data_IF_398981181715
#
_entry.id   IF_398981181715
#
_cell.length_a   1.000
_cell.length_b   1.000
_cell.length_c   1.000
_cell.angle_alpha   90.00
_cell.angle_beta   90.00
_cell.angle_gamma   90.00
#
_symmetry.space_group_name_H-M   'P 1'
#
loop_
_entity.id
_entity.type
_entity.pdbx_description
1 polymer ?
#
# COMPACT_ATOMS: atom_id res chain seq x y z
N UNK A 1 31.58 -32.07 62.66
CA UNK A 1 31.13 -33.42 63.11
C UNK A 1 29.59 -33.78 62.99
N UNK A 2 29.22 -34.97 62.51
CA UNK A 2 28.44 -35.65 62.07
C UNK A 2 27.56 -35.41 60.87
N UNK A 3 27.52 -35.95 59.80
CA UNK A 3 27.40 -36.81 58.69
C UNK A 3 25.69 -37.22 58.90
N UNK A 4 25.75 -37.01 57.39
CA UNK A 4 24.63 -38.05 56.51
C UNK A 4 23.43 -38.76 56.97
N UNK A 5 22.33 -38.59 56.38
CA UNK A 5 21.91 -40.00 55.78
C UNK A 5 21.12 -39.76 54.30
N UNK A 6 21.22 -39.97 53.32
CA UNK A 6 20.52 -40.31 51.78
C UNK A 6 19.80 -41.44 52.06
N UNK A 7 18.23 -40.92 51.97
CA UNK A 7 17.14 -42.55 51.48
C UNK A 7 16.54 -42.16 50.22
N UNK A 8 17.03 -42.46 49.28
CA UNK A 8 16.67 -42.91 48.11
C UNK A 8 15.37 -43.86 48.43
N UNK A 9 13.98 -43.34 47.78
CA UNK A 9 12.88 -44.12 47.29
C UNK A 9 12.09 -43.86 46.17
N UNK A 10 12.72 -45.42 45.24
CA UNK A 10 12.10 -45.46 43.88
C UNK A 10 10.43 -45.67 44.00
N UNK A 11 9.63 -44.99 43.79
CA UNK A 11 8.75 -44.97 43.12
C UNK A 11 8.28 -44.99 41.98
N UNK A 12 8.10 -46.26 41.42
CA UNK A 12 7.68 -46.34 40.01
C UNK A 12 6.11 -46.23 39.63
N UNK A 13 5.64 -45.00 38.89
CA UNK A 13 4.36 -44.90 38.34
C UNK A 13 4.36 -45.43 37.31
N UNK A 14 3.40 -46.60 36.91
CA UNK A 14 2.83 -46.85 35.62
C UNK A 14 2.31 -45.80 35.03
N UNK A 15 2.37 -45.11 33.98
CA UNK A 15 1.74 -43.88 33.87
C UNK A 15 0.91 -45.15 31.95
N UNK A 16 -0.24 -45.00 31.69
CA UNK A 16 -0.74 -45.37 30.80
C UNK A 16 -0.77 -44.37 29.77
N UNK A 17 -0.05 -44.39 28.86
CA UNK A 17 -0.19 -43.21 27.52
C UNK A 17 -1.27 -43.33 26.91
N UNK A 18 -2.24 -42.38 26.93
CA UNK A 18 -3.39 -42.12 26.05
C UNK A 18 -2.81 -41.43 24.58
N UNK A 19 -3.01 -42.38 23.72
CA UNK A 19 -2.81 -42.16 22.83
C UNK A 19 -3.82 -40.92 21.87
N UNK A 20 -3.63 -39.63 22.25
CA UNK A 20 -4.73 -39.18 21.33
C UNK A 20 -4.59 -39.22 20.04
N UNK A 21 -4.92 -39.35 19.07
CA UNK A 21 -5.18 -39.74 17.87
C UNK A 21 -5.77 -37.86 17.52
N UNK A 22 -4.70 -36.76 17.10
CA UNK A 22 -5.45 -35.11 16.37
C UNK A 22 -5.23 -35.84 15.50
N UNK A 23 -6.38 -36.44 14.26
CA UNK A 23 -6.32 -36.55 12.70
C UNK A 23 -6.16 -35.23 12.74
N UNK A 24 -4.89 -35.01 12.33
CA UNK A 24 -4.91 -33.58 11.47
C UNK A 24 -5.39 -33.57 10.41
N UNK A 25 -6.63 -32.65 9.93
CA UNK A 25 -7.11 -32.11 8.71
C UNK A 25 -6.81 -31.42 7.99
N UNK A 26 -5.37 -32.39 7.44
CA UNK A 26 -5.19 -31.87 6.09
C UNK A 26 -6.35 -30.48 5.06
N UNK A 27 -6.55 -29.46 5.86
CA UNK A 27 -7.10 -28.25 5.23
C UNK A 27 -6.32 -28.45 4.32
N UNK A 28 -6.50 -29.01 2.74
CA UNK A 28 -6.06 -28.50 1.17
C UNK A 28 -7.01 -26.80 1.08
N UNK A 29 -5.91 -25.80 1.56
CA UNK A 29 -6.49 -24.74 0.62
C UNK A 29 -6.63 -24.97 -0.91
N UNK A 30 -7.76 -24.57 -1.23
CA UNK A 30 -8.34 -24.86 -2.98
C UNK A 30 -7.12 -23.94 -3.11
N UNK A 31 -6.47 -24.81 -4.61
CA UNK A 31 -5.11 -24.02 -5.27
C UNK A 31 -5.65 -22.66 -6.06
N UNK A 32 -5.01 -21.98 -5.28
CA UNK A 32 -5.44 -20.26 -6.07
C UNK A 32 -4.81 -20.84 -7.51
N UNK A 33 -5.65 -20.27 -8.51
CA UNK A 33 -5.06 -19.97 -9.70
C UNK A 33 -4.30 -18.80 -9.69
N UNK A 34 -2.93 -19.03 -10.07
CA UNK A 34 -2.16 -17.68 -10.21
C UNK A 34 -3.11 -16.84 -11.15
N UNK A 35 -3.04 -15.11 -10.66
CA UNK A 35 -3.32 -14.19 -11.46
C UNK A 35 -2.85 -14.16 -12.74
N UNK A 36 -2.86 -14.33 -13.91
CA UNK A 36 -2.26 -14.48 -14.56
C UNK A 36 -1.10 -13.04 -14.99
N UNK A 37 -0.04 -12.73 -14.50
CA UNK A 37 0.63 -11.41 -15.24
C UNK A 37 1.35 -11.27 -16.24
N UNK A 38 0.03 -11.32 -17.52
CA UNK A 38 0.46 -10.53 -18.58
C UNK A 38 1.66 -9.69 -18.72
N UNK A 39 2.76 -9.25 -19.01
CA UNK A 39 3.82 -8.58 -19.03
C UNK A 39 3.13 -7.17 -19.04
N UNK A 40 3.47 -6.20 -17.71
CA UNK A 40 2.74 -4.92 -17.85
C UNK A 40 2.78 -4.23 -18.86
N UNK A 41 1.51 -3.78 -19.25
CA UNK A 41 1.44 -3.51 -20.18
C UNK A 41 0.45 -1.70 -19.85
N UNK A 42 0.45 -0.93 -20.88
CA UNK A 42 0.56 0.60 -20.56
C UNK A 42 -0.66 0.23 -19.62
N UNK A 43 -1.77 -0.48 -19.79
CA UNK A 43 -3.17 0.10 -18.93
C UNK A 43 -2.79 -0.60 -17.81
N UNK A 44 -1.61 -0.55 -16.90
CA UNK A 44 -1.42 -1.27 -15.69
C UNK A 44 -0.66 0.14 -15.08
N UNK A 45 -0.19 1.32 -15.48
CA UNK A 45 -0.11 1.95 -15.11
C UNK A 45 -0.92 3.08 -14.18
N UNK A 46 -0.39 3.38 -13.25
CA UNK A 46 -1.40 4.61 -12.59
C UNK A 46 -0.95 5.35 -11.67
N UNK A 47 -1.96 6.24 -11.08
CA UNK A 47 -1.21 7.37 -10.03
C UNK A 47 -1.95 8.14 -9.35
N UNK A 48 -1.49 8.54 -8.21
CA UNK A 48 -2.07 9.30 -7.36
C UNK A 48 -2.36 10.48 -7.67
N UNK A 49 -3.56 10.69 -7.19
CA UNK A 49 -4.20 12.29 -8.02
C UNK A 49 -4.93 12.16 -6.36
N UNK A 50 -4.96 13.61 -6.20
CA UNK A 50 -5.48 14.64 -5.02
C UNK A 50 -7.23 14.87 -5.26
N UNK A 51 -8.03 14.41 -5.75
CA UNK A 51 -9.44 15.01 -6.57
C UNK A 51 -10.24 14.73 -4.81
N UNK A 52 -10.15 14.28 -3.85
CA UNK A 52 -11.00 14.28 -3.09
C UNK A 52 -11.33 15.45 -2.09
N UNK A 53 -12.29 15.82 -2.04
CA UNK A 53 -12.40 17.45 -1.69
C UNK A 53 -12.03 18.23 -2.74
N UNK A 54 -12.16 18.34 -4.11
CA UNK A 54 -11.58 18.63 -4.80
C UNK A 54 -12.16 18.95 -6.42
N UNK A 55 -13.57 18.65 -6.46
CA UNK A 55 -14.50 18.79 -7.60
C UNK A 55 -13.62 20.25 -8.74
N UNK A 56 -12.82 21.03 -8.77
CA UNK A 56 -12.89 21.65 -10.15
C UNK A 56 -11.03 21.01 -10.29
N UNK A 57 -10.65 20.58 -10.02
CA UNK A 57 -9.25 19.91 -10.67
C UNK A 57 -9.87 18.59 -10.68
N UNK A 58 -10.85 17.71 -10.65
CA UNK A 58 -11.17 16.21 -11.09
C UNK A 58 -11.11 16.10 -12.43
N UNK A 59 -11.77 16.50 -13.19
CA UNK A 59 -11.78 16.53 -14.59
C UNK A 59 -10.38 16.57 -15.50
N UNK A 60 -9.68 17.60 -14.70
CA UNK A 60 -8.49 17.82 -15.74
C UNK A 60 -7.30 16.71 -15.16
N UNK A 61 -7.11 16.69 -14.11
CA UNK A 61 -6.63 15.67 -13.22
C UNK A 61 -6.65 14.10 -13.86
N UNK A 62 -8.43 13.54 -14.25
CA UNK A 62 -8.52 12.17 -15.15
C UNK A 62 -7.61 12.61 -16.42
N UNK A 63 -8.21 13.62 -17.26
CA UNK A 63 -7.70 14.04 -18.58
C UNK A 63 -6.30 14.20 -18.26
N UNK A 64 -5.06 14.04 -17.74
CA UNK A 64 -3.92 14.44 -17.67
C UNK A 64 -3.59 12.55 -17.68
N UNK A 65 -4.25 11.64 -16.89
CA UNK A 65 -3.89 10.87 -16.69
C UNK A 65 -4.18 9.91 -18.06
N UNK A 66 -5.65 10.29 -18.74
CA UNK A 66 -5.77 9.25 -19.90
C UNK A 66 -4.76 10.17 -21.06
N UNK A 67 -4.09 11.03 -20.93
CA UNK A 67 -3.27 11.93 -21.93
C UNK A 67 -2.11 11.31 -21.70
N UNK A 68 -1.66 11.37 -20.94
CA UNK A 68 -0.59 9.75 -20.95
C UNK A 68 -0.42 8.10 -20.27
N UNK A 69 -1.73 8.15 -21.08
CA UNK A 69 -2.08 6.29 -21.13
C UNK A 69 -2.10 5.35 -20.23
N UNK A 70 -2.53 6.44 -19.09
CA UNK A 70 -2.41 5.35 -17.61
C UNK A 70 -4.03 5.16 -17.51
N UNK A 71 -4.29 3.59 -17.00
CA UNK A 71 -5.17 3.26 -16.83
C UNK A 71 -5.88 3.46 -15.63
N UNK A 72 -5.16 3.47 -14.64
CA UNK A 72 -5.72 3.62 -12.96
C UNK A 72 -5.06 5.11 -12.45
N UNK A 73 -5.78 4.86 -11.06
CA UNK A 73 -5.89 6.88 -9.94
C UNK A 73 -6.37 5.84 -8.92
N UNK A 74 -4.99 5.95 -7.92
CA UNK A 74 -5.57 5.82 -6.52
C UNK A 74 -5.79 7.40 -5.82
N UNK A 75 -6.70 7.24 -5.19
CA UNK A 75 -7.38 8.19 -4.24
C UNK A 75 -7.39 7.92 -3.01
N UNK A 76 -7.20 8.89 -1.93
CA UNK A 76 -7.66 8.50 -0.72
C UNK A 76 -9.09 8.73 -0.10
N UNK A 77 -9.72 7.72 0.08
CA UNK A 77 -11.18 7.30 0.84
C UNK A 77 -11.41 8.03 2.27
N UNK A 78 -11.34 8.99 2.35
CA UNK A 78 -11.56 9.36 4.16
C UNK A 78 -12.32 8.77 4.91
N UNK A 79 -12.38 7.52 5.43
CA UNK A 79 -13.16 7.01 6.12
C UNK A 79 -14.08 7.99 7.19
N UNK A 80 -13.19 8.77 7.82
CA UNK A 80 -13.95 9.98 8.99
C UNK A 80 -14.84 11.02 7.93
N UNK A 81 -14.79 11.00 6.86
CA UNK A 81 -15.79 11.97 6.09
C UNK A 81 -17.27 11.11 5.82
N UNK A 82 -17.01 10.08 5.23
CA UNK A 82 -17.75 8.71 4.94
C UNK A 82 -18.35 8.18 5.84
N UNK A 83 -17.89 8.19 7.22
CA UNK A 83 -19.06 7.69 8.70
C UNK A 83 -18.70 8.67 9.54
N UNK A 84 -19.15 10.11 9.74
CA UNK A 84 -18.38 10.90 10.79
C UNK A 84 -18.57 10.84 12.30
N UNK A 85 -19.93 9.74 12.20
CA UNK A 85 -20.69 9.42 13.54
C UNK A 85 -21.23 8.23 13.01
N UNK A 86 -21.31 7.35 14.80
CA UNK A 86 -21.62 5.84 14.47
C UNK A 86 -22.97 5.83 13.76
N UNK A 87 -23.24 5.09 12.84
CA UNK A 87 -24.45 4.51 12.15
C UNK A 87 -24.97 6.11 11.30
N UNK A 88 -24.06 6.89 10.63
CA UNK A 88 -24.34 8.14 10.24
C UNK A 88 -23.14 7.70 8.93
N UNK A 89 -23.73 7.93 7.55
CA UNK A 89 -22.96 7.11 6.52
C UNK A 89 -23.14 8.64 5.87
N UNK A 90 -21.90 9.53 4.85
CA UNK A 90 -22.05 10.12 4.03
C UNK A 90 -21.27 10.22 2.61
N UNK A 91 -21.92 9.61 1.58
CA UNK A 91 -20.84 9.01 0.38
C UNK A 91 -20.98 10.30 -0.63
N UNK A 92 -21.51 10.94 -0.30
CA UNK A 92 -21.26 12.33 -1.72
C UNK A 92 -20.50 12.73 -2.40
N UNK A 93 -19.29 12.70 -1.38
CA UNK A 93 -17.81 12.93 -2.14
C UNK A 93 -17.11 11.48 -2.76
N UNK A 94 -17.40 10.64 -2.30
CA UNK A 94 -16.98 9.30 -2.61
C UNK A 94 -18.06 8.82 -4.04
N UNK A 95 -19.12 8.72 -3.88
CA UNK A 95 -19.81 8.85 -5.39
C UNK A 95 -19.34 9.60 -6.21
N UNK A 96 -18.88 10.85 -5.96
CA UNK A 96 -18.46 12.02 -6.84
C UNK A 96 -17.16 11.44 -7.33
N UNK A 97 -16.58 11.09 -6.99
CA UNK A 97 -14.90 10.62 -7.35
C UNK A 97 -15.13 9.59 -7.83
N UNK A 98 -15.96 8.55 -7.65
CA UNK A 98 -16.59 7.27 -8.17
C UNK A 98 -16.92 7.29 -9.63
N UNK A 99 -17.99 8.71 -9.56
CA UNK A 99 -18.72 8.81 -10.80
C UNK A 99 -17.77 9.31 -11.92
N UNK A 100 -16.99 9.83 -11.56
CA UNK A 100 -15.85 10.94 -12.52
C UNK A 100 -14.72 9.94 -13.21
N UNK A 101 -14.33 9.22 -11.92
CA UNK A 101 -13.41 8.08 -12.88
C UNK A 101 -13.83 7.36 -13.64
N UNK A 102 -15.04 6.30 -12.86
CA UNK A 102 -16.03 5.65 -14.05
C UNK A 102 -16.13 6.46 -15.37
N UNK A 103 -16.24 7.37 -15.64
CA UNK A 103 -16.96 7.84 -16.36
C UNK A 103 -15.53 8.24 -17.77
N UNK A 104 -14.31 8.58 -16.48
CA UNK A 104 -13.32 8.76 -17.77
C UNK A 104 -12.75 7.66 -17.71
N UNK A 105 -13.08 6.10 -17.85
CA UNK A 105 -12.80 4.83 -17.55
C UNK A 105 -11.21 4.42 -17.03
N UNK A 106 -11.14 5.58 -15.74
CA UNK A 106 -10.15 5.03 -15.13
C UNK A 106 -10.52 4.23 -14.10
N UNK A 107 -9.59 3.44 -13.80
CA UNK A 107 -10.15 2.10 -12.64
C UNK A 107 -9.53 2.71 -11.19
N UNK A 108 -10.56 2.52 -10.39
CA UNK A 108 -9.69 3.09 -9.03
C UNK A 108 -9.46 1.89 -8.19
N UNK A 109 -8.10 2.39 -7.34
CA UNK A 109 -7.78 2.30 -6.28
C UNK A 109 -7.77 3.26 -5.03
N UNK A 110 -9.57 2.73 -4.65
CA UNK A 110 -9.67 2.96 -3.48
C UNK A 110 -8.61 2.68 -2.36
N UNK A 111 -7.83 3.70 -1.61
CA UNK A 111 -7.02 3.83 -0.75
C UNK A 111 -8.55 3.98 0.66
N UNK A 112 -8.68 3.43 1.90
CA UNK A 112 -9.01 3.75 2.78
C UNK A 112 -8.47 3.85 4.20
N UNK A 113 -8.85 5.13 4.55
CA UNK A 113 -7.97 5.31 5.94
C UNK A 113 -8.69 6.72 6.49
N UNK A 114 -7.99 7.26 7.63
CA UNK A 114 -8.40 8.17 8.53
C UNK A 114 -9.80 7.84 8.81
N UNK A 115 -9.23 7.53 10.43
CA UNK A 115 -10.61 6.95 11.08
C UNK A 115 -11.40 8.03 11.62
N UNK A 116 -12.43 7.43 11.77
CA UNK A 116 -13.10 8.54 12.69
C UNK A 116 -13.32 9.01 13.96
N UNK A 117 -13.21 9.75 14.62
CA UNK A 117 -12.98 10.59 15.83
C UNK A 117 -13.81 9.59 16.49
N UNK A 118 -15.29 9.28 16.78
CA UNK A 118 -15.48 8.07 16.96
C UNK A 118 -14.98 6.68 17.91
N UNK A 119 -13.98 6.60 16.66
CA UNK A 119 -13.74 5.05 16.53
C UNK A 119 -11.85 5.21 17.01
N UNK A 120 -12.19 6.11 17.87
CA UNK A 120 -10.14 6.17 18.57
C UNK A 120 -10.53 6.85 19.66
N UNK A 121 -10.09 6.57 20.76
CA UNK A 121 -9.86 7.44 21.89
C UNK A 121 -8.70 8.22 22.22
N UNK A 122 -7.80 8.03 21.61
CA UNK A 122 -6.35 8.63 21.41
C UNK A 122 -6.09 9.18 20.19
N UNK A 123 -6.24 10.66 19.80
CA UNK A 123 -6.56 11.50 18.88
C UNK A 123 -4.96 11.97 18.75
N UNK A 124 -4.14 11.08 19.24
CA UNK A 124 -2.67 12.24 19.09
C UNK A 124 -2.21 12.72 17.65
N UNK A 125 -2.53 11.27 17.03
CA UNK A 125 -2.43 11.41 15.41
C UNK A 125 -3.69 11.13 14.70
N UNK A 126 -3.43 12.42 13.30
CA UNK A 126 -4.69 12.69 12.63
C UNK A 126 -4.98 11.53 11.71
N UNK A 127 -4.35 10.30 11.39
CA UNK A 127 -4.44 8.63 10.80
C UNK A 127 -3.82 8.01 11.81
N UNK A 128 -4.86 7.46 12.15
CA UNK A 128 -4.20 6.22 13.56
C UNK A 128 -5.48 5.03 13.56
N UNK A 129 -5.08 4.01 13.17
CA UNK A 129 -6.04 2.51 13.94
C UNK A 129 -7.27 3.02 14.67
N UNK A 130 -8.17 2.71 14.22
CA UNK A 130 -9.32 2.24 15.34
C UNK A 130 -9.38 1.36 16.68
N UNK A 131 -9.58 1.69 17.44
CA UNK A 131 -9.55 1.10 18.80
C UNK A 131 -10.02 -0.57 18.83
N UNK A 132 -11.32 -0.94 18.03
CA UNK A 132 -11.45 -1.81 17.77
C UNK A 132 -11.66 -1.78 16.15
N UNK A 133 -10.79 -2.80 16.11
CA UNK A 133 -9.93 -2.81 14.19
C UNK A 133 -11.78 -3.96 13.16
N UNK A 134 -12.80 -4.20 13.70
CA UNK A 134 -13.76 -4.70 13.58
C UNK A 134 -14.31 -3.67 12.98
N UNK A 135 -14.55 -2.45 13.12
CA UNK A 135 -14.88 -0.93 12.73
C UNK A 135 -14.83 -0.51 11.74
N UNK A 136 -13.68 -1.27 11.61
CA UNK A 136 -13.22 -0.59 9.87
C UNK A 136 -13.25 -1.87 8.55
N UNK A 137 -13.15 -2.79 9.29
CA UNK A 137 -13.76 -3.76 8.24
C UNK A 137 -15.37 -3.89 7.89
N UNK A 138 -16.22 -3.48 9.23
CA UNK A 138 -17.67 -3.04 9.14
C UNK A 138 -17.71 -2.01 7.94
N UNK A 139 -16.99 -0.91 8.47
CA UNK A 139 -17.07 0.35 7.23
C UNK A 139 -16.96 -0.35 6.08
N UNK A 140 -15.96 -0.83 5.68
CA UNK A 140 -15.10 -1.50 4.12
C UNK A 140 -15.90 -2.23 3.76
N UNK A 141 -16.64 -3.40 4.36
CA UNK A 141 -18.21 -3.81 3.74
C UNK A 141 -19.14 -3.04 3.40
N UNK A 142 -19.34 -1.81 4.03
CA UNK A 142 -20.52 -0.87 3.49
C UNK A 142 -20.11 -0.55 2.14
N UNK A 143 -18.60 0.39 2.07
CA UNK A 143 -18.16 0.52 1.25
C UNK A 143 -18.12 -0.40 0.18
N UNK A 144 -17.66 -1.65 0.11
CA UNK A 144 -17.62 -2.37 -1.32
C UNK A 144 -19.18 -2.30 -1.35
N UNK A 145 -20.13 -3.18 -0.57
CA UNK A 145 -21.10 -3.23 -0.81
C UNK A 145 -22.23 -1.78 -2.12
N UNK A 146 -21.83 -0.41 -1.19
CA UNK A 146 -22.41 0.76 -2.53
C UNK A 146 -21.58 0.15 -3.41
N UNK A 147 -20.15 0.00 -3.92
CA UNK A 147 -18.96 -0.22 -5.16
C UNK A 147 -19.26 -1.29 -5.86
N UNK A 148 -19.85 -2.22 -5.43
CA UNK A 148 -19.76 -3.34 -6.26
C UNK A 148 -20.47 -3.57 -7.46
N UNK A 149 -19.93 -4.44 -8.15
CA UNK A 149 -20.03 -4.88 -9.66
C UNK A 149 -21.61 -4.83 -9.83
N UNK A 150 -22.26 -3.90 -11.14
CA UNK A 150 -23.10 -3.53 -11.22
C UNK A 150 -24.26 -2.60 -10.37
N UNK A 151 -23.05 -2.37 -9.15
CA UNK A 151 -23.79 -0.85 -8.36
C UNK A 151 -24.37 0.23 -9.40
N UNK A 152 -25.78 0.30 -8.56
CA UNK A 152 -26.02 2.32 -9.33
C UNK A 152 -25.22 3.40 -9.26
N UNK A 153 -24.28 3.18 -8.11
CA UNK A 153 -23.44 4.02 -7.84
C UNK A 153 -21.97 4.34 -8.19
N UNK A 154 -21.73 2.86 -9.05
CA UNK A 154 -20.65 3.17 -9.92
C UNK A 154 -19.43 1.98 -9.49
N UNK A 155 -19.02 1.46 -9.88
CA UNK A 155 -17.75 0.95 -9.41
C UNK A 155 -16.16 1.14 -8.79
N UNK A 156 -15.84 0.29 -7.92
CA UNK A 156 -13.87 0.67 -7.64
C UNK A 156 -13.62 -1.00 -7.71
N UNK A 157 -12.34 -1.06 -8.87
CA UNK A 157 -11.79 -2.50 -9.18
C UNK A 157 -11.02 -2.93 -7.37
N UNK A 158 -10.45 -1.91 -6.83
CA UNK A 158 -9.27 -2.57 -5.64
C UNK A 158 -10.24 -1.48 -4.63
N UNK A 159 -9.84 -1.91 -3.68
CA UNK A 159 -9.69 -1.27 -2.13
C UNK A 159 -8.08 -1.58 -1.38
N UNK A 160 -7.52 -0.68 -1.30
CA UNK A 160 -6.16 -0.77 -0.46
C UNK A 160 -6.42 -0.54 0.97
N UNK A 161 -6.17 -1.25 1.90
CA UNK A 161 -6.62 -1.34 3.16
C UNK A 161 -5.42 -0.43 4.35
N UNK A 162 -6.04 0.50 4.53
CA UNK A 162 -5.00 1.04 5.56
C UNK A 162 -3.82 1.78 4.18
N UNK A 163 -2.61 2.92 4.97
CA UNK A 163 -1.50 3.12 4.85
C UNK A 163 -0.32 3.22 5.97
N UNK A 164 0.67 2.69 4.78
CA UNK A 164 1.96 2.64 5.88
C UNK A 164 2.24 2.57 7.05
N UNK A 165 1.38 1.23 7.72
CA UNK A 165 1.49 1.03 9.22
C UNK A 165 2.55 0.90 9.79
N UNK A 166 3.40 0.79 9.14
CA UNK A 166 5.06 0.42 9.24
C UNK A 166 5.57 2.21 9.93
N UNK A 167 4.25 2.56 10.00
CA UNK A 167 4.63 4.39 10.43
C UNK A 167 3.87 4.44 11.74
N UNK A 168 4.14 5.42 12.81
CA UNK A 168 3.62 6.12 14.12
C UNK A 168 2.32 7.05 13.72
N UNK A 169 3.29 7.91 12.53
CA UNK A 169 2.00 8.93 11.98
C UNK A 169 0.69 8.19 11.10
N UNK A 170 0.63 6.74 10.59
CA UNK A 170 -0.05 6.20 10.17
C UNK A 170 -1.14 5.55 11.01
N UNK A 171 -0.69 4.83 12.00
CA UNK A 171 -0.63 3.70 12.85
C UNK A 171 -1.29 4.10 14.43
N UNK A 172 -0.60 5.25 14.77
CA UNK A 172 -0.59 5.70 16.01
C UNK A 172 0.35 4.73 17.17
N UNK A 173 0.55 5.04 18.50
CA UNK A 173 1.13 4.00 19.24
C UNK A 173 2.75 4.06 18.95
N UNK A 174 3.19 2.47 19.51
CA UNK A 174 4.45 2.71 19.52
C UNK A 174 4.88 1.30 18.29
N UNK A 175 5.27 1.33 17.25
CA UNK A 175 5.50 0.23 15.98
C UNK A 175 6.23 -0.72 16.54
N UNK A 176 5.80 -2.07 16.43
CA UNK A 176 6.35 -2.96 17.26
C UNK A 176 5.96 -4.43 16.37
N UNK A 177 6.31 -5.22 16.65
CA UNK A 177 5.58 -6.36 16.00
C UNK A 177 4.34 -7.14 16.15
N UNK A 178 3.45 -6.09 17.42
CA UNK A 178 2.00 -6.44 17.83
C UNK A 178 1.43 -5.25 17.03
N UNK A 179 1.84 -4.89 15.91
CA UNK A 179 1.43 -3.54 15.28
C UNK A 179 1.51 -4.41 14.10
N UNK A 180 2.41 -5.27 13.65
CA UNK A 180 2.19 -5.87 12.51
C UNK A 180 0.85 -7.13 12.54
N UNK A 181 0.99 -7.55 13.75
CA UNK A 181 -0.17 -8.71 14.00
C UNK A 181 -1.73 -7.83 14.22
N UNK A 182 -1.55 -6.59 15.11
CA UNK A 182 -2.96 -5.73 14.74
C UNK A 182 -3.29 -5.31 13.13
N UNK A 183 -2.03 -5.43 12.27
CA UNK A 183 -2.56 -4.77 11.13
C UNK A 183 -2.89 -5.99 10.07
N UNK A 184 -2.48 -7.12 10.65
CA UNK A 184 -2.72 -8.20 9.82
C UNK A 184 -4.34 -8.80 10.16
N UNK A 185 -4.49 -9.07 11.27
CA UNK A 185 -5.85 -9.19 11.45
C UNK A 185 -7.10 -8.06 10.93
N UNK A 186 -6.62 -6.59 11.10
CA UNK A 186 -7.93 -5.55 10.60
C UNK A 186 -7.72 -5.62 8.80
N UNK A 187 -6.21 -5.92 8.07
CA UNK A 187 -6.41 -6.34 6.63
C UNK A 187 -7.62 -8.29 6.53
N UNK A 188 -7.75 -8.84 7.16
CA UNK A 188 -8.48 -10.07 7.28
C UNK A 188 -9.49 -10.06 7.37
N UNK A 189 -9.75 -9.18 8.42
CA UNK A 189 -11.35 -8.69 8.80
C UNK A 189 -11.83 -8.30 7.28
N UNK A 190 -11.22 -7.52 6.87
CA UNK A 190 -11.49 -6.23 5.41
C UNK A 190 -11.69 -7.42 4.23
N UNK A 191 -10.35 -8.05 4.16
CA UNK A 191 -10.47 -8.93 2.76
C UNK A 191 -12.06 -9.93 3.35
N UNK A 192 -12.01 -10.66 4.29
CA UNK A 192 -13.12 -11.29 4.63
C UNK A 192 -14.88 -10.71 4.13
N UNK A 193 -14.81 -9.30 5.31
CA UNK A 193 -15.78 -8.64 4.32
C UNK A 193 -16.16 -8.25 3.22
N UNK A 194 -15.00 -7.53 2.22
CA UNK A 194 -15.15 -7.19 1.02
C UNK A 194 -15.20 -7.87 0.47
N UNK A 195 -14.80 -9.43 0.17
CA UNK A 195 -15.11 -10.88 -0.21
C UNK A 195 -16.36 -11.59 -0.02
N UNK A 196 -17.16 -11.60 1.06
CA UNK A 196 -18.48 -11.26 1.29
C UNK A 196 -19.68 -10.76 0.35
N UNK A 197 -19.11 -9.74 -0.17
CA UNK A 197 -19.84 -8.68 -0.70
C UNK A 197 -19.93 -8.79 -2.21
N UNK A 198 -18.36 -8.50 -3.11
CA UNK A 198 -18.08 -8.76 -4.16
C UNK A 198 -16.78 -9.49 -4.13
N UNK A 199 -16.91 -10.71 -4.92
CA UNK A 199 -15.42 -11.19 -4.98
C UNK A 199 -14.45 -10.88 -5.86
N UNK A 200 -14.83 -9.89 -6.81
CA UNK A 200 -14.31 -9.28 -7.96
C UNK A 200 -13.69 -7.88 -7.31
N UNK A 201 -13.80 -7.31 -6.25
CA UNK A 201 -13.42 -5.89 -5.58
C UNK A 201 -12.56 -6.52 -5.31
N UNK A 202 -10.53 -6.30 -5.76
CA UNK A 202 -9.46 -6.74 -5.63
C UNK A 202 -9.23 -6.52 -4.22
N UNK A 203 -8.44 -6.65 -3.40
CA UNK A 203 -7.66 -6.29 -2.06
C UNK A 203 -6.34 -6.39 -2.38
N UNK A 204 -5.53 -4.94 -1.99
CA UNK A 204 -4.49 -5.00 -2.03
C UNK A 204 -4.09 -4.34 -0.15
N UNK A 205 -2.99 -5.21 0.44
CA UNK A 205 -2.30 -4.70 1.23
C UNK A 205 -1.56 -3.31 1.65
N UNK A 206 -1.44 -2.27 2.58
CA UNK A 206 -1.13 -1.09 2.54
C UNK A 206 0.19 -1.24 1.85
N UNK A 207 0.48 0.07 1.30
CA UNK A 207 2.13 -0.10 0.76
C UNK A 207 2.97 0.01 2.09
N UNK A 208 3.85 -0.61 2.32
CA UNK A 208 4.77 -0.31 3.60
C UNK A 208 5.62 1.35 3.11
N UNK A 209 5.88 1.48 3.98
CA UNK A 209 7.05 2.83 3.80
C UNK A 209 8.41 2.53 4.08
N UNK A 210 9.33 2.27 3.14
CA UNK A 210 10.81 2.07 3.30
C UNK A 210 11.30 3.49 4.27
N UNK A 211 11.99 3.30 4.86
CA UNK A 211 12.95 3.25 5.73
C UNK A 211 13.83 2.56 7.01
N UNK A 212 14.84 3.01 7.01
CA UNK A 212 15.71 2.39 7.86
C UNK A 212 15.53 2.88 9.18
N UNK A 213 14.52 3.42 10.46
CA UNK A 213 14.39 3.73 11.29
C UNK A 213 13.72 2.56 12.35
N UNK A 214 14.19 2.53 13.28
CA UNK A 214 14.20 1.39 14.30
C UNK A 214 13.80 1.37 15.72
N UNK A 215 13.06 2.49 15.90
CA UNK A 215 12.91 3.32 17.36
C UNK A 215 11.64 3.27 17.95
N UNK A 216 10.83 2.62 17.19
CA UNK A 216 9.61 2.56 17.85
C UNK A 216 8.63 3.66 17.20
N UNK A 217 9.14 4.60 16.47
CA UNK A 217 8.45 5.81 15.44
C UNK A 217 8.02 4.65 14.22
N UNK A 218 8.81 4.19 13.48
CA UNK A 218 8.93 3.35 12.18
C UNK A 218 9.68 2.03 12.67
N UNK A 219 8.91 1.10 11.64
CA UNK A 219 9.94 -0.14 11.81
C UNK A 219 10.13 -0.08 10.03
N UNK A 220 11.31 -1.05 9.39
CA UNK A 220 11.85 -1.15 8.44
C UNK A 220 10.51 -2.04 7.88
N UNK A 221 10.90 -1.80 6.38
CA UNK A 221 9.13 -1.95 5.48
C UNK A 221 9.81 -4.05 5.33
N UNK A 222 11.01 -4.43 5.07
CA UNK A 222 11.36 -5.84 4.93
C UNK A 222 11.14 -6.27 6.55
N UNK A 223 11.52 -5.40 7.50
CA UNK A 223 10.99 -6.61 9.02
C UNK A 223 9.91 -6.40 9.11
N UNK A 224 8.78 -5.54 8.80
CA UNK A 224 7.49 -5.19 9.25
C UNK A 224 6.81 -6.17 8.33
N UNK A 225 6.93 -6.73 7.23
CA UNK A 225 6.14 -7.44 6.57
C UNK A 225 6.98 -8.87 6.86
N UNK A 226 8.35 -9.27 7.18
CA UNK A 226 8.19 -10.38 7.97
C UNK A 226 7.87 -10.51 9.35
N UNK A 227 7.08 -9.81 10.13
CA UNK A 227 6.46 -9.87 11.04
C UNK A 227 5.15 -9.90 11.05
N UNK A 228 4.29 -9.21 9.66
CA UNK A 228 3.09 -9.84 9.11
C UNK A 228 3.20 -10.90 8.75
N UNK A 229 3.99 -12.14 7.83
CA UNK A 229 4.07 -13.13 7.56
C UNK A 229 4.11 -13.96 9.47
N UNK A 230 4.89 -14.00 10.04
CA UNK A 230 4.42 -14.35 10.81
C UNK A 230 3.36 -14.37 11.85
N UNK A 231 2.51 -13.33 11.69
CA UNK A 231 1.34 -13.16 12.15
C UNK A 231 -0.19 -13.51 11.05
N UNK A 232 0.44 -14.01 10.22
CA UNK A 232 -0.60 -15.00 9.29
C UNK A 232 -1.10 -14.19 8.15
N UNK A 233 -0.12 -13.37 7.71
CA UNK A 233 -0.35 -12.67 6.39
C UNK A 233 -1.30 -12.91 5.36
N UNK A 234 -0.44 -14.53 4.94
CA UNK A 234 -0.87 -15.75 3.62
C UNK A 234 -2.27 -15.54 3.30
N UNK A 235 -2.97 -15.38 2.96
CA UNK A 235 -4.67 -15.27 1.97
C UNK A 235 -5.16 -14.19 2.44
N UNK A 236 -5.16 -13.02 3.16
CA UNK A 236 -5.84 -11.97 3.56
C UNK A 236 -5.71 -10.69 2.51
N UNK A 237 -4.76 -11.01 1.17
CA UNK A 237 -4.76 -10.38 0.15
C UNK A 237 -4.75 -10.26 -1.14
N UNK A 238 -5.29 -10.47 -2.08
CA UNK A 238 -4.85 -10.25 -3.57
C UNK A 238 -3.69 -10.23 -4.35
N UNK A 239 -3.25 -9.19 -3.40
CA UNK A 239 -2.02 -8.67 -4.26
C UNK A 239 -1.47 -7.51 -3.02
N UNK A 240 -0.05 -8.10 -2.85
CA UNK A 240 1.36 -7.02 -1.84
C UNK A 240 1.56 -6.00 -2.38
N UNK A 241 0.59 -5.08 -1.58
CA UNK A 241 1.43 -3.80 -1.58
C UNK A 241 2.91 -2.97 -0.90
N UNK A 242 3.23 -2.13 -1.88
CA UNK A 242 4.62 -1.80 -1.73
C UNK A 242 4.80 -0.78 -2.04
N UNK A 243 5.22 0.34 -0.89
CA UNK A 243 6.16 1.82 -1.38
C UNK A 243 7.36 1.43 -1.97
N UNK A 244 7.92 2.45 -2.94
CA UNK A 244 8.78 2.48 -3.57
C UNK A 244 9.70 4.02 -3.64
N UNK A 245 9.28 4.87 -2.55
CA UNK A 245 9.76 6.22 -2.63
C UNK A 245 11.71 6.40 -2.87
N UNK A 246 12.18 6.89 -3.85
CA UNK A 246 13.62 6.27 -4.01
C UNK A 246 14.59 7.90 -3.41
N UNK A 247 15.40 7.74 -2.83
CA UNK A 247 16.32 8.87 -2.78
C UNK A 247 17.69 8.28 -3.24
N UNK A 248 17.55 6.83 -4.43
CA UNK A 248 18.81 6.47 -5.19
C UNK A 248 18.50 7.07 -6.39
N UNK A 249 19.10 8.05 -7.09
CA UNK A 249 18.59 8.67 -8.60
C UNK A 249 18.33 7.47 -9.30
N UNK A 250 19.38 6.71 -9.85
CA UNK A 250 19.42 5.62 -10.93
C UNK A 250 18.19 4.15 -10.12
N UNK A 251 17.21 4.14 -10.72
CA UNK A 251 16.14 3.30 -10.73
C UNK A 251 16.83 1.76 -11.35
N UNK A 252 17.52 1.62 -11.34
CA UNK A 252 18.11 0.50 -12.32
C UNK A 252 19.06 -0.20 -10.89
N UNK A 253 19.56 1.22 -9.71
CA UNK A 253 20.21 0.92 -9.31
C UNK A 253 20.54 -0.47 -8.27
N UNK A 254 20.83 -1.80 -8.34
CA UNK A 254 20.85 -2.71 -6.72
C UNK A 254 20.50 -2.20 -5.52
N UNK A 255 19.81 -2.50 -4.89
CA UNK A 255 19.92 -2.51 -3.63
C UNK A 255 21.40 -2.51 -2.96
N UNK A 256 21.52 -1.68 -1.56
CA UNK A 256 22.72 -1.70 -1.00
C UNK A 256 24.15 -1.30 -2.16
N UNK A 257 24.02 -0.90 -3.61
CA UNK A 257 24.88 -1.26 -4.10
C UNK A 257 25.68 0.51 -4.06
N UNK A 258 25.13 1.78 -3.65
CA UNK A 258 25.15 2.87 -3.67
C UNK A 258 26.30 3.07 -2.04
N UNK A 259 27.15 4.18 -1.98
CA UNK A 259 27.84 3.80 -0.81
C UNK A 259 27.18 5.05 0.16
N UNK A 260 26.86 4.63 1.60
CA UNK A 260 25.78 5.20 2.31
C UNK A 260 24.33 4.61 2.19
N UNK A 261 24.00 4.09 1.76
CA UNK A 261 22.83 3.13 1.35
C UNK A 261 22.83 1.92 1.07
N UNK A 262 23.67 0.57 2.08
CA UNK A 262 23.91 0.11 2.29
C UNK A 262 22.55 -0.96 2.70
N UNK A 263 21.64 -0.76 3.45
CA UNK A 263 20.22 -1.00 3.93
C UNK A 263 19.45 -1.37 2.93
N UNK A 264 19.82 -0.85 1.91
CA UNK A 264 19.17 -0.90 0.69
C UNK A 264 17.49 -0.31 0.61
N UNK A 265 16.93 0.45 1.89
CA UNK A 265 15.55 0.95 1.65
C UNK A 265 15.42 1.86 0.47
N UNK A 266 15.95 2.78 0.76
CA UNK A 266 15.65 3.60 -0.58
C UNK A 266 16.12 3.75 -2.20
N UNK A 267 16.10 2.52 -2.75
CA UNK A 267 16.00 2.31 -4.05
C UNK A 267 14.82 1.67 -4.68
N UNK A 268 14.56 2.20 -6.11
CA UNK A 268 13.32 1.95 -6.43
C UNK A 268 13.38 0.02 -6.39
N UNK A 269 14.49 -0.83 -6.33
CA UNK A 269 14.55 -1.85 -6.56
C UNK A 269 14.49 -2.72 -5.27
N UNK A 270 14.23 -1.89 -4.59
CA UNK A 270 13.12 -2.36 -3.00
C UNK A 270 12.54 -3.25 -2.77
N UNK A 271 11.28 -3.36 -4.09
CA UNK A 271 10.69 -4.17 -4.08
C UNK A 271 10.78 -5.76 -4.54
N UNK A 272 12.37 -5.71 -5.22
CA UNK A 272 12.87 -6.90 -5.05
C UNK A 272 12.96 -7.73 -3.78
N UNK A 273 13.66 -7.23 -2.62
CA UNK A 273 13.63 -7.55 -1.45
C UNK A 273 12.50 -7.95 -0.51
N UNK A 274 11.74 -7.00 -1.01
CA UNK A 274 10.06 -7.24 -0.43
C UNK A 274 9.64 -8.51 -1.05
N UNK A 275 9.75 -8.74 -2.37
CA UNK A 275 9.00 -9.94 -3.31
C UNK A 275 9.83 -11.07 -2.74
N UNK A 276 10.98 -11.53 -2.63
CA UNK A 276 11.85 -12.47 -1.70
C UNK A 276 11.04 -12.69 -0.55
N UNK A 277 10.78 -11.97 0.28
CA UNK A 277 10.39 -12.12 1.65
C UNK A 277 9.17 -12.87 1.18
N UNK A 278 8.14 -12.29 0.45
CA UNK A 278 6.82 -12.72 -0.17
C UNK A 278 7.10 -14.31 -0.60
N UNK A 279 7.96 -14.68 -1.28
CA UNK A 279 8.62 -15.97 -2.03
C UNK A 279 8.72 -17.27 -1.07
N UNK A 280 10.09 -16.42 0.37
CA UNK A 280 10.17 -17.32 1.04
C UNK A 280 9.09 -17.30 2.18
N UNK A 281 7.85 -17.41 2.17
CA UNK A 281 7.25 -17.66 3.15
C UNK A 281 5.93 -18.31 2.47
N UNK A 282 5.94 -18.54 1.51
CA UNK A 282 5.26 -19.60 0.26
C UNK A 282 4.22 -18.71 -0.20
N UNK A 283 4.63 -17.60 -0.24
CA UNK A 283 3.54 -16.85 -1.15
C UNK A 283 3.84 -15.81 -2.24
N UNK A 284 2.91 -15.81 -3.59
CA UNK A 284 2.99 -15.84 -4.86
C UNK A 284 2.34 -14.93 -5.17
N UNK A 285 1.38 -13.94 -4.85
CA UNK A 285 0.39 -13.07 -5.20
C UNK A 285 1.18 -11.99 -6.10
N UNK A 286 0.50 -10.96 -6.60
CA UNK A 286 1.24 -9.81 -7.68
C UNK A 286 1.44 -8.91 -6.52
N UNK A 287 2.64 -8.39 -6.90
CA UNK A 287 2.87 -7.25 -5.96
C UNK A 287 2.41 -6.04 -6.98
N UNK A 288 2.09 -4.80 -6.36
CA UNK A 288 1.53 -3.66 -6.68
C UNK A 288 2.60 -2.62 -5.93
N UNK A 289 2.67 -1.77 -7.29
CA UNK A 289 3.72 -0.17 -6.28
C UNK A 289 2.30 0.43 -5.73
N UNK A 290 2.52 0.95 -5.05
CA UNK A 290 1.07 1.64 -4.37
C UNK A 290 1.77 2.86 -4.39
N UNK A 291 3.07 3.47 -4.17
CA UNK A 291 3.54 4.62 -4.70
C UNK A 291 5.04 4.64 -5.24
N UNK A 292 5.51 5.28 -5.86
CA UNK A 292 7.09 5.48 -6.68
C UNK A 292 7.28 6.49 -7.04
N UNK A 293 8.14 7.26 -6.94
CA UNK A 293 8.53 8.61 -7.26
C UNK A 293 9.95 8.97 -6.96
N UNK A 294 10.51 9.90 -7.71
CA UNK A 294 11.63 10.74 -7.18
C UNK A 294 11.01 12.44 -6.61
N UNK A 295 11.87 13.03 -5.64
CA UNK A 295 11.85 14.74 -5.23
C UNK A 295 12.61 15.32 -6.27
N UNK A 296 12.19 16.52 -6.21
CA UNK A 296 12.91 17.85 -6.76
C UNK A 296 13.44 18.93 -5.98
N UNK A 297 12.66 18.35 -4.38
CA UNK A 297 12.94 19.14 -3.57
C UNK A 297 14.02 19.42 -3.41
N UNK A 298 14.98 21.11 -3.57
CA UNK A 298 16.13 21.66 -3.21
C UNK A 298 15.83 22.69 -2.45
N UNK A 299 15.00 22.93 -1.81
CA UNK A 299 14.62 23.88 -0.55
C UNK A 299 14.60 23.34 0.67
N UNK A 300 14.28 22.17 1.26
CA UNK A 300 14.35 21.37 2.29
C UNK A 300 15.15 20.66 2.48
N UNK A 301 16.43 21.28 3.27
CA UNK A 301 17.51 20.50 3.89
C UNK A 301 17.98 19.26 3.71
N UNK A 302 17.14 18.56 4.57
CA UNK A 302 16.94 17.44 4.91
C UNK A 302 15.89 16.31 3.45
N UNK A 303 15.90 17.14 2.49
CA UNK A 303 15.05 16.70 1.43
C UNK A 303 16.45 16.61 -0.22
N UNK A 304 17.20 18.11 -0.34
CA UNK A 304 18.25 18.81 -1.40
C UNK A 304 19.23 17.74 -1.28
N UNK A 305 19.42 16.77 -0.32
CA UNK A 305 20.75 16.11 -0.64
C UNK A 305 20.67 14.72 -1.85
N UNK A 306 19.22 14.40 -1.83
CA UNK A 306 19.05 13.29 -2.79
C UNK A 306 17.83 14.01 -4.17
N UNK A 307 17.93 14.72 -3.96
CA UNK A 307 16.96 15.54 -4.79
C UNK A 307 17.51 15.78 -6.32
N UNK A 308 16.47 15.17 -7.39
CA UNK A 308 17.01 15.40 -8.82
C UNK A 308 16.39 16.27 -9.44
N UNK A 309 16.68 16.51 -10.53
CA UNK A 309 16.45 17.92 -11.77
C UNK A 309 14.81 17.28 -12.46
N UNK A 310 13.88 18.01 -12.55
CA UNK A 310 12.73 17.73 -13.03
C UNK A 310 13.26 17.16 -14.30
N UNK A 311 13.64 17.55 -15.14
CA UNK A 311 14.09 16.40 -16.62
C UNK A 311 14.59 14.59 -15.83
N UNK A 312 15.56 14.74 -15.08
CA UNK A 312 15.87 13.77 -14.88
C UNK A 312 15.22 12.94 -14.25
N UNK A 313 14.26 13.30 -13.29
CA UNK A 313 13.00 12.95 -12.60
C UNK A 313 11.92 12.22 -13.59
N UNK A 314 12.00 12.65 -14.44
CA UNK A 314 10.88 12.16 -16.08
C UNK A 314 11.46 10.78 -16.18
N UNK A 315 12.84 11.28 -16.88
CA UNK A 315 13.76 10.24 -17.24
C UNK A 315 13.65 9.06 -16.16
N UNK A 316 13.91 9.01 -15.23
CA UNK A 316 14.36 7.97 -14.12
C UNK A 316 12.71 7.19 -13.83
N UNK A 317 11.60 8.22 -13.93
CA UNK A 317 10.06 7.63 -14.02
C UNK A 317 10.35 6.67 -15.15
N UNK A 318 10.57 6.93 -16.29
CA UNK A 318 10.26 6.17 -17.81
C UNK A 318 11.09 4.73 -17.53
N UNK A 319 12.42 5.34 -16.93
CA UNK A 319 13.71 4.22 -16.97
C UNK A 319 12.92 3.08 -15.82
N UNK A 320 12.54 3.42 -14.45
CA UNK A 320 11.64 2.75 -13.70
C UNK A 320 10.72 1.74 -14.49
N UNK A 321 9.41 2.72 -15.23
CA UNK A 321 8.97 1.88 -15.68
C UNK A 321 9.00 0.75 -16.61
N UNK A 322 10.47 0.90 -17.52
CA UNK A 322 11.20 0.38 -18.01
C UNK A 322 11.47 -0.80 -17.86
N UNK A 323 12.21 -0.46 -16.46
CA UNK A 323 13.02 -1.89 -15.97
C UNK A 323 11.72 -3.02 -15.55
N UNK A 324 10.66 -2.60 -14.87
CA UNK A 324 9.59 -3.03 -14.08
C UNK A 324 9.36 -4.08 -15.36
N UNK A 325 9.45 -3.28 -16.59
CA UNK A 325 8.28 -3.98 -17.23
C UNK A 325 9.18 -5.40 -17.89
N UNK A 326 10.61 -5.23 -17.90
CA UNK A 326 11.41 -5.95 -18.28
C UNK A 326 12.05 -6.82 -17.29
N UNK A 327 11.75 -6.62 -16.50
CA UNK A 327 12.35 -7.16 -14.74
C UNK A 327 11.75 -7.87 -14.10
N UNK A 328 10.66 -7.49 -13.82
CA UNK A 328 9.37 -7.90 -12.72
C UNK A 328 8.33 -9.08 -13.51
N UNK A 329 7.95 -9.92 -13.80
CA UNK A 329 6.96 -10.48 -14.56
C UNK A 329 5.76 -10.81 -13.32
N UNK A 330 6.13 -11.00 -12.40
CA UNK A 330 5.27 -10.34 -10.67
C UNK A 330 4.69 -9.38 -10.54
N UNK A 331 4.97 -8.06 -11.03
CA UNK A 331 4.13 -6.64 -10.69
C UNK A 331 3.00 -6.64 -11.50
N UNK A 332 1.78 -6.27 -10.52
CA UNK A 332 0.55 -5.88 -11.11
C UNK A 332 0.44 -4.53 -12.16
N UNK A 333 0.52 -3.56 -11.07
CA UNK A 333 0.10 -2.25 -11.15
C UNK A 333 1.17 -1.01 -10.67
N UNK A 334 1.40 -0.44 -11.35
CA UNK A 334 2.63 0.47 -10.81
C UNK A 334 1.70 1.95 -10.78
N UNK A 335 1.67 2.60 -9.33
CA UNK A 335 1.01 3.92 -9.19
C UNK A 335 2.25 4.99 -8.53
N UNK A 336 2.41 5.96 -10.09
CA UNK A 336 2.83 6.86 -9.64
C UNK A 336 2.58 8.03 -8.18
N UNK A 337 3.77 8.50 -7.64
CA UNK A 337 3.48 9.32 -6.52
C UNK A 337 3.52 10.86 -7.06
N UNK A 338 2.85 11.72 -7.64
CA UNK A 338 1.67 11.94 -8.58
C UNK A 338 1.07 13.46 -8.56
N UNK A 339 -0.43 13.56 -8.56
CA UNK A 339 -0.65 14.85 -9.34
C UNK A 339 -1.17 15.67 -7.53
N UNK A 340 -0.88 16.91 -7.90
CA UNK A 340 -0.51 17.54 -6.27
C UNK A 340 -2.26 17.89 -6.13
N UNK A 341 -2.82 18.01 -4.61
CA UNK A 341 -3.81 18.74 -4.33
C UNK A 341 -3.35 20.16 -4.41
N UNK A 342 -3.99 21.15 -4.86
CA UNK A 342 -4.47 22.42 -5.50
C UNK A 342 -4.52 23.61 -4.84
N UNK A 343 -3.90 22.64 -3.19
CA UNK A 343 -3.60 24.18 -2.07
C UNK A 343 -1.87 23.69 -2.14
N UNK A 344 -1.05 23.19 -2.52
CA UNK A 344 -0.02 22.66 -1.94
C UNK A 344 0.53 23.80 -2.46
N UNK A 345 1.59 23.91 -1.69
CA UNK A 345 2.58 25.16 -2.34
C UNK A 345 4.38 24.47 -1.76
N UNK A 346 5.49 25.47 -2.17
CA UNK A 346 6.37 24.84 -2.47
C UNK A 346 7.46 24.41 -0.65
N UNK A 347 6.19 25.10 0.12
CA UNK A 347 6.93 24.53 1.59
C UNK A 347 6.24 23.27 2.31
N UNK A 348 5.80 22.87 1.14
CA UNK A 348 5.38 21.29 1.13
C UNK A 348 6.13 20.40 0.92
N UNK A 349 6.83 19.32 1.20
CA UNK A 349 7.71 18.44 0.82
C UNK A 349 6.80 17.22 -1.05
N UNK A 350 5.82 17.22 -0.34
CA UNK A 350 4.95 16.55 -0.98
C UNK A 350 4.57 17.48 -2.56
N UNK A 351 4.90 18.51 -2.51
CA UNK A 351 4.89 19.02 -4.24
C UNK A 351 5.98 19.24 -4.71
N UNK A 352 7.16 18.60 -4.34
CA UNK A 352 8.30 18.94 -4.93
C UNK A 352 7.77 17.08 -5.44
N UNK A 353 7.47 15.60 -5.38
CA UNK A 353 7.42 14.87 -5.70
C UNK A 353 6.74 14.71 -7.30
N UNK A 354 5.60 15.98 -7.21
CA UNK A 354 4.56 16.20 -8.33
C UNK A 354 5.38 15.87 -9.66
N UNK A 355 4.83 15.19 -10.49
CA UNK A 355 4.51 15.45 -11.70
C UNK A 355 4.40 17.08 -12.66
N UNK A 356 3.02 16.91 -11.67
CA UNK A 356 2.84 18.70 -12.44
C UNK A 356 2.36 19.73 -11.22
N UNK A 357 2.06 21.16 -11.80
CA UNK A 357 2.17 22.20 -10.71
C UNK A 357 0.67 21.83 -10.17
N UNK A 358 0.47 22.73 -8.76
CA UNK A 358 -1.07 22.81 -8.47
C UNK A 358 -2.24 23.60 -9.35
N UNK A 359 -1.21 24.48 -10.47
CA UNK A 359 -2.71 24.95 -11.29
C UNK A 359 -2.80 24.18 -12.67
N UNK A 360 -2.18 23.16 -12.16
CA UNK A 360 -2.66 21.89 -13.66
C UNK A 360 -1.77 22.38 -14.85
N UNK A 361 -0.46 23.16 -14.49
CA UNK A 361 0.79 22.98 -15.94
C UNK A 361 1.30 22.01 -15.50
N UNK A 362 1.84 21.75 -16.87
CA UNK A 362 2.90 20.25 -16.67
C UNK A 362 4.10 20.53 -15.85
N UNK A 363 4.85 19.60 -15.53
CA UNK A 363 6.33 19.84 -14.92
C UNK A 363 6.37 18.90 -16.18
N UNK A 364 7.74 18.84 -16.38
CA UNK A 364 8.98 18.14 -17.23
C UNK A 364 8.56 16.78 -17.14
N UNK A 365 8.81 15.73 -15.91
CA UNK A 365 8.02 14.48 -16.09
C UNK A 365 6.70 14.16 -16.45
N UNK A 366 5.75 15.03 -16.42
CA UNK A 366 4.16 14.78 -17.16
C UNK A 366 4.56 14.90 -18.34
N UNK A 367 4.68 16.01 -18.60
CA UNK A 367 5.14 16.27 -20.24
C UNK A 367 5.78 14.78 -21.12
N UNK A 368 6.96 14.94 -20.75
CA UNK A 368 7.67 13.72 -20.89
C UNK A 368 7.03 12.26 -21.03
N UNK A 369 6.06 11.82 -19.74
CA UNK A 369 5.04 10.96 -20.18
C UNK A 369 4.13 10.92 -21.09
N UNK A 370 3.17 11.94 -21.46
CA UNK A 370 2.10 12.29 -21.75
C UNK A 370 3.22 12.05 -23.60
N UNK A 371 3.91 12.80 -24.00
CA UNK A 371 5.02 12.36 -24.93
C UNK A 371 5.35 11.69 -25.29
N UNK A 372 5.50 10.26 -24.39
CA UNK A 372 6.17 9.06 -24.44
C UNK A 372 4.66 8.11 -25.14
N UNK A 373 3.64 8.49 -24.32
CA UNK A 373 1.90 7.77 -24.69
C UNK A 373 1.76 7.83 -26.63
N UNK A 374 1.95 9.66 -26.50
CA UNK A 374 1.50 10.03 -27.86
C UNK A 374 2.47 9.58 -28.97
N UNK A 375 3.91 8.82 -28.35
CA UNK A 375 4.60 8.60 -29.49
C UNK A 375 4.70 6.87 -29.36
N UNK A 376 3.84 6.01 -28.54
CA UNK A 376 3.61 4.56 -28.23
C UNK A 376 5.01 4.13 -27.75
N UNK A 377 5.26 4.72 -27.46
CA UNK A 377 6.98 4.59 -26.50
C UNK A 377 7.08 4.72 -24.95
N UNK A 378 5.80 4.72 -24.28
CA UNK A 378 5.82 4.18 -22.76
C UNK A 378 6.22 2.58 -23.04
N UNK A 379 6.78 2.13 -22.02
CA UNK A 379 7.39 0.82 -21.77
C UNK A 379 6.72 0.11 -21.52
#
# INVERSE_FOLDING_TARGET
MCALLALVLSASVIGAALADSATSANLTLPARTPVSTDRLAVSHYGMSIFIWNNPSTTTRDLQALQAADFGWQKTMFKWREMNPDIGVYNFNEADRVVTASNQAHIKIIARIDFQPWWSRSDQTYANARPDNLQWYADFVKIFADRYKTGSPHGHVDTIEVWNEPNLRSEWGGTISPQTAAEYVQMLSLSYSAIKSVDPNIMVVSAGLSPTGAYDGTAAPDDQFLQWMYNDGLSGHYDMLGVNANAQIADPTAAPGSVDGFADGSFYFRRVEQLRAIEEHNGDFNPVWLMEYGWTSDTIHPDRAWYAVSEEEKGADILAAMRYARDNWPWLGVMTLWGMPDPTWTPDREEYWWMVSNPDGTDRPALAGLISAAQLNTLP
#
